data_IF_169323488388
#
_entry.id   IF_169323488388
#
_cell.length_a   1.000
_cell.length_b   1.000
_cell.length_c   1.000
_cell.angle_alpha   90.00
_cell.angle_beta   90.00
_cell.angle_gamma   90.00
#
_symmetry.space_group_name_H-M   'P 1'
#
loop_
_entity.id
_entity.type
_entity.pdbx_description
1 polymer ?
#
# COMPACT_ATOMS: atom_id res chain seq x y z
N UNK A 1 26.32 -30.45 -19.42
CA UNK A 1 25.42 -29.40 -18.68
C UNK A 1 24.47 -30.63 -18.60
N UNK A 2 24.33 -30.10 -17.15
CA UNK A 2 23.45 -30.94 -16.18
C UNK A 2 21.94 -30.58 -16.47
N UNK A 3 21.09 -31.55 -16.80
CA UNK A 3 19.99 -31.18 -17.16
C UNK A 3 18.86 -31.52 -16.00
N UNK A 4 17.78 -30.42 -16.06
CA UNK A 4 16.59 -30.16 -15.15
C UNK A 4 16.01 -31.17 -14.87
N UNK A 5 16.39 -31.83 -13.30
CA UNK A 5 15.72 -32.84 -13.17
C UNK A 5 13.43 -32.60 -13.17
N UNK A 6 13.45 -31.74 -12.98
CA UNK A 6 12.48 -30.69 -12.59
C UNK A 6 12.40 -29.18 -12.74
N UNK A 7 11.45 -28.99 -13.47
CA UNK A 7 10.79 -27.39 -13.58
C UNK A 7 9.57 -26.77 -13.20
N UNK A 8 9.42 -25.16 -12.95
CA UNK A 8 8.09 -24.92 -11.89
C UNK A 8 8.09 -23.72 -12.50
N UNK A 9 7.23 -23.62 -13.42
CA UNK A 9 6.44 -22.01 -13.54
C UNK A 9 5.75 -21.09 -12.61
N UNK A 10 6.07 -20.03 -12.37
CA UNK A 10 4.89 -19.32 -11.46
C UNK A 10 3.96 -18.68 -11.87
N UNK A 11 2.96 -18.64 -11.19
CA UNK A 11 1.59 -17.79 -12.22
C UNK A 11 2.39 -16.40 -12.80
N UNK A 12 1.47 -15.64 -13.63
CA UNK A 12 1.85 -14.50 -14.20
C UNK A 12 2.23 -13.44 -13.26
N UNK A 13 3.10 -12.23 -12.91
CA UNK A 13 3.32 -11.42 -12.08
C UNK A 13 2.12 -10.50 -12.06
N UNK A 14 1.06 -10.16 -12.57
CA UNK A 14 0.22 -9.49 -12.57
C UNK A 14 -0.83 -10.25 -11.08
N UNK A 15 -1.22 -11.47 -11.81
CA UNK A 15 -1.42 -12.37 -11.01
C UNK A 15 -0.95 -12.40 -9.47
N UNK A 16 -0.04 -12.50 -9.27
CA UNK A 16 0.70 -12.32 -8.22
C UNK A 16 0.69 -11.49 -7.18
N UNK A 17 0.81 -10.24 -8.13
CA UNK A 17 0.52 -8.77 -7.78
C UNK A 17 -0.80 -8.62 -7.42
N UNK A 18 -1.80 -9.29 -7.64
CA UNK A 18 -3.61 -8.77 -7.33
C UNK A 18 -3.23 -9.34 -6.21
N UNK A 19 -3.08 -10.96 -6.11
CA UNK A 19 -3.31 -11.57 -4.49
C UNK A 19 -2.14 -11.06 -3.22
N UNK A 20 -1.24 -10.37 -3.40
CA UNK A 20 -0.30 -9.90 -2.79
C UNK A 20 -1.35 -8.26 -2.22
N UNK A 21 -1.36 -8.08 -2.85
CA UNK A 21 -2.39 -6.51 -2.53
C UNK A 21 -4.02 -7.25 -1.76
N UNK A 22 -4.69 -7.75 -2.43
CA UNK A 22 -5.55 -8.72 -1.85
C UNK A 22 -5.45 -9.10 -0.40
N UNK A 23 -4.62 -9.66 -0.06
CA UNK A 23 -4.58 -10.86 0.93
C UNK A 23 -3.04 -9.95 1.89
N UNK A 24 -2.86 -9.19 1.83
CA UNK A 24 -1.82 -7.89 2.33
C UNK A 24 -0.21 -9.05 2.66
N UNK A 25 0.33 -10.07 1.13
CA UNK A 25 1.23 -10.70 1.90
C UNK A 25 2.84 -9.47 2.22
N UNK A 26 2.96 -9.57 3.59
CA UNK A 26 4.25 -8.94 3.31
C UNK A 26 5.45 -9.49 3.40
N UNK A 27 5.50 -10.90 3.17
CA UNK A 27 6.66 -11.47 2.04
C UNK A 27 6.64 -11.58 1.09
N UNK A 28 5.57 -11.97 0.00
CA UNK A 28 5.32 -11.71 -1.18
C UNK A 28 5.99 -9.74 -1.64
N UNK A 29 5.20 -9.24 -0.64
CA UNK A 29 6.26 -7.94 -1.44
C UNK A 29 7.56 -7.59 -1.29
N UNK A 30 8.14 -7.95 -0.11
CA UNK A 30 9.71 -7.64 0.33
C UNK A 30 10.66 -8.77 -1.13
N UNK A 31 9.57 -10.35 -1.41
CA UNK A 31 10.26 -10.52 -2.55
C UNK A 31 10.30 -10.25 -3.74
N UNK A 32 9.24 -9.68 -4.56
CA UNK A 32 9.05 -8.73 -5.59
C UNK A 32 9.93 -7.67 -5.20
N UNK A 33 9.77 -7.03 -4.50
CA UNK A 33 10.79 -5.92 -4.22
C UNK A 33 12.34 -6.59 -4.54
N UNK A 34 12.24 -7.45 -3.74
CA UNK A 34 13.90 -7.76 -3.51
C UNK A 34 14.40 -8.10 -5.59
N UNK A 35 13.56 -9.02 -5.98
CA UNK A 35 13.85 -9.23 -7.18
C UNK A 35 13.74 -8.26 -8.19
N UNK A 36 12.74 -7.50 -8.20
CA UNK A 36 12.49 -6.00 -8.91
C UNK A 36 14.27 -5.31 -8.86
N UNK A 37 14.83 -5.29 -7.47
CA UNK A 37 16.33 -4.49 -7.53
C UNK A 37 17.04 -5.11 -8.11
N UNK A 38 16.85 -6.62 -8.00
CA UNK A 38 18.31 -7.69 -8.23
C UNK A 38 18.29 -7.20 -10.04
N UNK A 39 16.94 -7.39 -11.01
CA UNK A 39 17.11 -6.69 -12.37
C UNK A 39 17.48 -5.25 -12.24
N UNK A 40 16.94 -4.38 -11.33
CA UNK A 40 17.80 -2.74 -11.77
C UNK A 40 19.10 -2.39 -11.20
N UNK A 41 19.78 -3.52 -10.77
CA UNK A 41 20.87 -3.27 -10.27
C UNK A 41 21.88 -4.84 -9.54
N UNK A 42 22.54 -5.57 -10.25
CA UNK A 42 22.85 -6.92 -9.83
C UNK A 42 23.48 -7.17 -8.75
N UNK A 43 23.07 -7.98 -8.03
CA UNK A 43 24.37 -8.38 -6.62
C UNK A 43 23.52 -7.59 -5.47
N UNK A 44 22.66 -7.14 -5.78
CA UNK A 44 21.45 -6.76 -4.28
C UNK A 44 21.43 -8.03 -3.37
N UNK A 45 21.37 -8.19 -2.38
CA UNK A 45 21.22 -9.52 -1.53
C UNK A 45 20.74 -8.97 -0.46
N UNK A 46 20.15 -7.76 0.04
CA UNK A 46 19.15 -7.58 1.13
C UNK A 46 18.44 -6.93 1.06
N UNK A 47 17.17 -7.08 1.84
CA UNK A 47 16.20 -6.32 1.70
C UNK A 47 16.13 -4.67 1.94
N UNK A 48 16.95 -4.30 2.66
CA UNK A 48 17.42 -2.79 2.70
C UNK A 48 18.16 -1.85 1.68
N UNK A 49 18.87 -2.70 1.06
CA UNK A 49 19.82 -2.92 -0.05
C UNK A 49 18.88 -2.72 -1.21
N UNK A 50 18.13 -3.86 -1.21
CA UNK A 50 17.09 -3.76 -2.22
C UNK A 50 15.66 -2.66 -2.20
N UNK A 51 15.32 -2.02 -1.25
CA UNK A 51 14.27 -0.75 -0.61
C UNK A 51 15.09 0.56 -0.98
N UNK A 52 16.25 0.26 -0.86
CA UNK A 52 17.29 1.70 -1.33
C UNK A 52 17.43 1.81 -3.24
N UNK A 53 17.38 0.52 -3.96
CA UNK A 53 17.23 0.51 -5.20
C UNK A 53 16.00 0.74 -5.70
N UNK A 54 15.00 0.15 -5.27
CA UNK A 54 13.97 0.78 -5.67
C UNK A 54 12.97 1.83 -5.16
N UNK A 55 13.77 2.41 -4.36
CA UNK A 55 13.66 3.90 -4.22
C UNK A 55 14.27 5.08 -4.85
N UNK A 56 15.56 4.92 -5.13
CA UNK A 56 16.25 5.06 -6.11
C UNK A 56 15.14 5.04 -7.92
N UNK A 57 14.90 4.35 -8.09
CA UNK A 57 14.51 4.22 -9.29
C UNK A 57 13.15 4.56 -9.37
N UNK A 58 11.96 4.77 -8.26
CA UNK A 58 11.21 5.48 -8.00
C UNK A 58 11.33 7.00 -8.10
N UNK A 59 12.30 7.50 -7.70
CA UNK A 59 12.68 8.92 -7.58
C UNK A 59 13.29 9.32 -9.16
N UNK A 60 13.72 8.51 -9.99
CA UNK A 60 13.88 8.85 -11.19
C UNK A 60 12.98 8.59 -12.50
N UNK A 61 12.08 7.84 -11.97
CA UNK A 61 10.79 7.66 -12.89
C UNK A 61 9.60 8.02 -12.54
N UNK A 62 9.78 9.02 -11.15
CA UNK A 62 8.38 9.58 -10.47
C UNK A 62 9.05 10.74 -9.97
N UNK A 63 10.04 11.88 -10.20
CA UNK A 63 10.85 12.48 -9.69
C UNK A 63 9.88 13.53 -8.35
N UNK A 64 8.23 13.68 -8.43
CA UNK A 64 7.70 13.63 -7.42
C UNK A 64 7.36 12.99 -6.19
N UNK A 65 7.34 11.55 -6.59
CA UNK A 65 7.48 10.91 -5.39
C UNK A 65 8.08 11.21 -3.87
N UNK A 66 9.94 11.43 -4.97
CA UNK A 66 10.85 11.27 -4.11
C UNK A 66 10.97 13.06 -3.33
N UNK A 67 10.46 14.14 -4.15
CA UNK A 67 10.71 15.73 -3.93
C UNK A 67 9.08 15.25 -2.78
N UNK A 68 8.19 14.89 -2.99
CA UNK A 68 6.50 14.83 -2.00
C UNK A 68 6.92 14.10 -0.62
N UNK A 69 7.95 13.76 -0.37
CA UNK A 69 8.71 13.06 0.87
C UNK A 69 8.02 11.20 0.78
N UNK A 70 8.73 10.38 -0.20
CA UNK A 70 8.69 9.23 -0.09
C UNK A 70 10.02 8.66 0.67
N UNK A 71 9.85 7.77 1.20
CA UNK A 71 11.48 7.28 2.07
C UNK A 71 10.63 6.22 2.61
N UNK A 72 11.08 4.95 1.73
CA UNK A 72 10.54 3.16 2.04
C UNK A 72 11.84 2.78 2.32
N UNK A 73 11.70 2.21 3.35
CA UNK A 73 12.97 1.33 4.57
C UNK A 73 12.73 -0.16 4.23
N UNK A 74 11.67 -0.64 3.24
CA UNK A 74 11.21 -1.78 2.63
C UNK A 74 10.00 -1.83 2.23
N UNK A 75 9.77 -3.03 1.58
CA UNK A 75 9.01 -2.78 0.15
C UNK A 75 6.90 -3.51 0.88
N UNK A 76 7.15 -4.02 2.03
CA UNK A 76 6.59 -4.47 2.63
C UNK A 76 5.20 -2.99 3.42
N UNK A 77 6.00 -2.09 3.87
CA UNK A 77 5.67 -1.24 4.80
C UNK A 77 5.80 -1.37 6.37
N UNK A 78 6.46 -2.19 6.65
CA UNK A 78 6.16 -3.06 8.23
C UNK A 78 7.29 -2.05 8.70
N UNK A 79 8.65 -1.81 8.23
CA UNK A 79 9.29 -0.72 8.68
C UNK A 79 9.00 0.45 9.31
N UNK A 80 9.37 0.58 10.54
CA UNK A 80 9.03 1.99 11.55
C UNK A 80 9.86 3.34 10.86
N UNK A 81 11.15 2.78 10.36
CA UNK A 81 11.82 4.27 9.57
C UNK A 81 10.79 4.51 8.07
N UNK A 82 9.72 3.71 7.37
CA UNK A 82 9.23 4.14 6.41
C UNK A 82 8.10 5.51 6.78
N UNK A 83 8.93 6.39 5.65
CA UNK A 83 7.66 7.92 5.89
C UNK A 83 7.21 8.24 4.36
N UNK A 84 6.23 8.33 4.26
CA UNK A 84 5.54 8.57 3.32
C UNK A 84 4.41 9.40 3.60
N UNK A 85 4.64 10.47 2.23
CA UNK A 85 3.37 11.75 2.94
C UNK A 85 1.85 11.52 1.80
N UNK A 86 0.94 11.57 1.98
CA UNK A 86 -0.40 11.60 1.46
C UNK A 86 0.25 11.77 -0.11
N UNK A 87 0.38 13.06 -0.41
CA UNK A 87 1.09 13.49 -1.82
C UNK A 87 1.88 12.70 -2.04
N UNK A 88 3.13 12.38 -1.71
CA UNK A 88 4.15 11.33 -2.46
C UNK A 88 2.83 9.90 -2.80
N UNK A 89 1.94 9.57 -2.18
CA UNK A 89 1.16 8.48 -2.71
C UNK A 89 0.50 8.75 -3.43
N UNK A 90 0.08 9.70 -3.59
CA UNK A 90 -1.06 10.39 -4.52
C UNK A 90 -0.19 10.85 -5.65
N UNK A 91 1.13 10.87 -6.13
CA UNK A 91 1.64 11.20 -7.04
C UNK A 91 2.49 9.71 -7.82
N UNK A 92 2.21 8.44 -6.97
CA UNK A 92 2.34 6.78 -7.42
C UNK A 92 0.82 6.49 -7.56
N UNK A 93 -0.04 6.95 -7.28
CA UNK A 93 -1.50 6.34 -7.53
C UNK A 93 -1.71 7.25 -9.42
N UNK A 94 -0.94 8.27 -9.59
CA UNK A 94 -1.17 8.73 -10.74
C UNK A 94 -0.75 8.35 -11.89
N UNK A 95 1.06 8.06 -11.62
CA UNK A 95 1.36 7.48 -12.43
C UNK A 95 0.92 5.94 -12.94
N UNK A 96 0.22 5.08 -11.32
CA UNK A 96 -0.54 4.06 -11.95
C UNK A 96 -1.54 3.77 -12.85
N UNK A 97 -2.17 5.14 -12.42
CA UNK A 97 -3.61 5.25 -13.34
C UNK A 97 -3.41 6.02 -14.61
N UNK A 98 -2.30 6.47 -14.86
CA UNK A 98 -1.76 6.58 -16.47
C UNK A 98 -1.34 5.30 -17.47
N UNK A 99 -1.11 4.28 -16.61
CA UNK A 99 -1.07 3.33 -17.34
C UNK A 99 -1.72 1.78 -17.69
N UNK A 100 -1.58 1.03 -18.23
CA UNK A 100 -2.21 -0.35 -18.57
C UNK A 100 -1.36 -1.57 -17.81
N UNK A 101 -2.24 -2.92 -17.62
CA UNK A 101 -1.45 -3.76 -17.08
C UNK A 101 -2.15 -4.93 -17.99
N UNK A 102 -0.98 -6.00 -17.67
CA UNK A 102 -1.07 -7.35 -18.12
C UNK A 102 -1.22 -7.26 -19.90
N UNK A 103 -1.63 -8.86 -20.32
CA UNK A 103 -2.29 -8.41 -21.93
C UNK A 103 -3.32 -8.04 -22.21
N UNK A 104 -4.10 -7.90 -21.15
CA UNK A 104 -5.71 -7.01 -21.27
C UNK A 104 -5.55 -5.92 -21.37
N UNK A 105 -4.31 -5.21 -21.46
CA UNK A 105 -4.43 -3.65 -20.92
C UNK A 105 -5.21 -2.64 -19.86
N UNK A 106 -5.37 -3.87 -18.60
CA UNK A 106 -5.93 -3.97 -17.26
C UNK A 106 -5.89 -2.16 -17.07
N UNK A 107 -7.03 -1.30 -16.13
CA UNK A 107 -6.91 -0.28 -15.77
C UNK A 107 -5.89 -0.69 -14.02
N UNK A 108 -5.21 0.25 -13.51
CA UNK A 108 -4.65 -0.22 -11.93
C UNK A 108 -5.69 -0.73 -11.67
N UNK A 109 -6.75 -0.41 -11.31
CA UNK A 109 -7.63 -0.76 -10.23
C UNK A 109 -7.77 -2.33 -10.07
N UNK A 110 -7.60 -3.34 -11.11
CA UNK A 110 -7.74 -4.64 -11.48
C UNK A 110 -6.46 -5.36 -10.37
N UNK A 111 -5.52 -4.01 -9.90
CA UNK A 111 -4.43 -4.77 -8.74
C UNK A 111 -5.55 -4.45 -7.13
N UNK A 112 -6.13 -3.89 -7.03
CA UNK A 112 -7.11 -3.37 -6.41
C UNK A 112 -8.03 -4.50 -5.76
N UNK A 113 -8.62 -4.51 -4.30
CA UNK A 113 -9.90 -5.13 -4.11
C UNK A 113 -11.05 -3.98 -4.04
N UNK A 114 -11.86 -4.77 -4.92
CA UNK A 114 -13.04 -3.93 -4.54
C UNK A 114 -13.78 -3.89 -3.10
N UNK A 115 -13.97 -3.00 -2.70
CA UNK A 115 -14.42 -2.76 -1.62
C UNK A 115 -16.33 -1.83 -1.53
N UNK A 116 -16.88 -2.35 -0.67
CA UNK A 116 -18.23 -1.62 -0.35
C UNK A 116 -17.90 -1.11 0.75
N UNK A 117 -19.09 -0.06 0.42
CA UNK A 117 -18.89 0.88 1.76
C UNK A 117 -20.67 0.55 2.60
N UNK A 118 -19.94 0.91 4.15
CA UNK A 118 -20.65 0.05 4.99
C UNK A 118 -21.87 0.62 4.90
N UNK A 119 -22.52 2.00 4.71
CA UNK A 119 -24.23 2.33 4.53
C UNK A 119 -24.97 2.13 3.03
N UNK A 120 -25.53 0.98 3.07
CA UNK A 120 -26.15 1.03 2.44
C UNK A 120 -26.97 2.40 1.33
N UNK A 121 -26.78 2.02 0.20
CA UNK A 121 -26.91 3.26 -0.43
C UNK A 121 -26.16 4.46 -0.55
N UNK A 122 -24.79 4.50 -0.40
CA UNK A 122 -23.77 4.89 -0.61
C UNK A 122 -23.36 6.07 -1.95
N UNK A 123 -23.85 4.77 -2.75
CA UNK A 123 -23.63 4.66 -4.03
C UNK A 123 -22.11 4.69 -4.02
N UNK A 124 -21.39 4.62 -5.92
CA UNK A 124 -20.39 4.34 -6.01
C UNK A 124 -19.14 3.01 -5.77
N UNK A 125 -17.96 2.85 -5.86
CA UNK A 125 -17.66 1.76 -5.34
C UNK A 125 -16.08 2.28 -5.31
N UNK A 126 -15.39 1.49 -4.34
CA UNK A 126 -14.10 1.09 -3.78
C UNK A 126 -13.34 1.00 -3.95
N UNK A 127 -11.92 0.98 -4.52
CA UNK A 127 -10.97 0.17 -5.30
C UNK A 127 -9.63 0.03 -4.56
N UNK A 128 -9.42 0.26 -3.74
CA UNK A 128 -8.02 0.55 -2.42
C UNK A 128 -7.63 -0.66 -1.57
N UNK A 129 -5.92 -0.13 -1.45
CA UNK A 129 -5.57 -0.61 -0.32
C UNK A 129 -5.26 -0.16 0.80
N UNK A 130 -5.25 -0.77 1.67
CA UNK A 130 -5.00 -0.20 2.99
C UNK A 130 -3.98 -1.24 3.54
N UNK A 131 -3.67 0.18 4.64
CA UNK A 131 -2.23 0.01 5.60
C UNK A 131 -2.69 -0.32 7.38
N UNK A 132 -2.27 -0.71 7.77
CA UNK A 132 -2.54 -0.68 9.08
C UNK A 132 -0.93 -1.49 10.06
N UNK A 133 -1.39 -0.47 10.92
CA UNK A 133 -0.16 -0.55 12.32
C UNK A 133 -0.60 -0.13 13.17
N UNK A 134 -0.40 -0.17 14.46
CA UNK A 134 -1.01 0.60 15.74
C UNK A 134 -0.12 1.95 15.69
N UNK A 135 -1.20 2.91 15.79
CA UNK A 135 -1.44 4.13 15.80
C UNK A 135 -1.22 4.62 14.60
N UNK A 136 -1.16 3.79 13.24
CA UNK A 136 -1.50 4.43 11.80
C UNK A 136 -1.96 3.11 11.38
N UNK A 137 -2.77 4.14 10.25
CA UNK A 137 -4.01 3.77 9.53
C UNK A 137 -3.68 4.22 8.38
N UNK A 138 -4.29 3.56 6.82
CA UNK A 138 -4.43 4.53 6.22
C UNK A 138 -5.05 3.85 4.62
N UNK A 139 -5.32 4.24 3.84
CA UNK A 139 -5.79 3.43 2.49
C UNK A 139 -5.74 4.50 1.53
N UNK A 140 -5.26 3.96 0.48
CA UNK A 140 -5.26 4.81 -0.96
C UNK A 140 -5.42 3.57 -2.12
N UNK A 141 -6.46 4.66 -2.96
CA UNK A 141 -6.83 3.55 -4.09
C UNK A 141 -7.38 4.89 -5.33
N UNK A 142 -8.70 3.78 -5.36
CA UNK A 142 -9.87 5.03 -6.65
C UNK A 142 -11.07 4.37 -6.05
N UNK A 143 -12.02 5.97 -5.88
CA UNK A 143 -13.24 5.58 -5.70
C UNK A 143 -13.81 5.78 -6.64
N UNK A 144 -14.99 5.54 -7.33
CA UNK A 144 -15.95 5.97 -8.67
C UNK A 144 -17.24 6.30 -7.32
N UNK A 145 -17.76 7.76 -7.58
CA UNK A 145 -18.77 8.23 -7.19
C UNK A 145 -19.98 7.53 -7.53
N UNK A 146 -21.39 7.79 -6.35
CA UNK A 146 -22.43 8.14 -7.06
C UNK A 146 -22.90 8.58 -8.08
N UNK A 147 -22.14 9.68 -8.95
CA UNK A 147 -22.15 10.42 -9.96
C UNK A 147 -21.21 9.57 -11.26
N UNK A 148 -20.72 8.82 -10.72
CA UNK A 148 -19.99 7.97 -11.55
C UNK A 148 -18.33 8.20 -11.83
N UNK A 149 -18.14 9.50 -11.20
CA UNK A 149 -16.97 10.25 -11.48
C UNK A 149 -15.83 9.18 -10.55
N UNK A 150 -14.87 8.71 -11.45
CA UNK A 150 -13.51 8.32 -10.89
C UNK A 150 -12.36 9.50 -10.01
N UNK A 151 -11.86 9.61 -8.93
CA UNK A 151 -11.52 10.02 -7.76
C UNK A 151 -10.22 9.46 -6.97
N UNK A 152 -9.07 9.47 -7.62
CA UNK A 152 -7.74 9.07 -7.07
C UNK A 152 -7.50 10.14 -5.31
N UNK A 153 -7.48 8.80 -4.68
CA UNK A 153 -7.77 9.57 -2.87
C UNK A 153 -6.42 8.27 -2.30
N UNK A 154 -5.97 9.59 -1.46
CA UNK A 154 -5.23 8.64 0.21
C UNK A 154 -5.56 9.24 1.40
N UNK A 155 -5.69 8.61 2.02
CA UNK A 155 -6.10 9.37 3.26
C UNK A 155 -5.35 8.27 4.42
N UNK A 156 -4.56 9.04 5.28
CA UNK A 156 -3.63 8.80 6.55
C UNK A 156 -4.02 9.12 7.55
N UNK A 157 -4.20 8.32 8.70
CA UNK A 157 -4.40 8.55 9.79
C UNK A 157 -3.26 8.22 10.76
N UNK A 158 -2.68 9.49 11.66
CA UNK A 158 -1.21 8.51 12.47
C UNK A 158 -1.00 9.79 13.50
N UNK A 159 -0.84 8.78 14.60
CA UNK A 159 -0.38 9.01 16.09
C UNK A 159 0.85 9.14 16.40
N UNK A 160 1.60 10.73 15.69
CA UNK A 160 2.90 9.91 15.79
C UNK A 160 3.76 9.69 17.73
N UNK A 161 3.15 10.54 18.19
CA UNK A 161 3.49 10.67 20.09
C UNK A 161 2.96 9.39 20.33
N UNK A 162 1.55 8.71 20.55
CA UNK A 162 1.19 7.32 21.10
C UNK A 162 2.22 6.28 20.11
N UNK A 163 2.26 6.01 18.61
CA UNK A 163 2.79 5.33 18.08
C UNK A 163 4.66 5.23 18.62
N UNK A 164 5.42 6.44 18.68
CA UNK A 164 6.59 6.38 19.33
C UNK A 164 6.85 5.56 20.69
N UNK A 165 5.55 5.79 21.66
CA UNK A 165 5.51 5.22 23.11
C UNK A 165 5.19 3.88 22.39
N UNK A 166 4.53 3.31 21.54
CA UNK A 166 3.96 2.18 21.78
C UNK A 166 5.36 1.33 21.33
N UNK A 167 6.00 2.02 20.08
CA UNK A 167 7.68 1.41 19.55
C UNK A 167 8.40 1.02 20.59
N UNK A 168 8.68 2.18 21.64
CA UNK A 168 9.78 1.95 22.52
C UNK A 168 9.14 0.90 24.00
N UNK A 169 7.96 0.60 23.78
CA UNK A 169 7.40 0.27 25.32
C UNK A 169 7.34 -1.43 25.45
N UNK A 170 8.39 -1.73 26.35
CA UNK A 170 8.57 -3.14 26.30
C UNK A 170 7.22 -4.31 26.70
N UNK A 171 6.27 -3.55 27.61
CA UNK A 171 5.18 -4.09 27.59
C UNK A 171 4.37 -4.06 26.68
N UNK A 172 4.23 -3.73 25.04
CA UNK A 172 3.57 -3.56 24.11
C UNK A 172 2.54 -4.30 23.83
N UNK A 173 3.24 -6.02 24.23
CA UNK A 173 2.37 -7.11 23.76
C UNK A 173 0.92 -7.47 24.98
N UNK A 174 1.08 -6.85 25.89
CA UNK A 174 0.11 -7.13 27.27
C UNK A 174 -1.22 -6.25 26.62
N UNK A 175 -2.05 -7.26 27.13
CA UNK A 175 -3.78 -6.57 26.40
C UNK A 175 -3.95 -5.30 26.79
N UNK A 176 -3.23 -4.41 28.51
CA UNK A 176 -3.98 -2.90 28.19
C UNK A 176 -3.29 -2.20 27.11
N UNK A 177 -2.05 -2.05 27.11
CA UNK A 177 -1.46 -1.47 25.58
C UNK A 177 -2.02 -1.69 24.60
N UNK A 178 -2.53 -3.00 23.81
CA UNK A 178 -2.94 -3.06 23.08
C UNK A 178 -4.66 -2.47 23.02
N UNK A 179 -5.56 -2.58 23.84
CA UNK A 179 -7.00 -2.54 23.90
C UNK A 179 -6.39 -0.74 23.61
N UNK A 180 -5.52 0.10 24.03
CA UNK A 180 -5.65 1.43 23.75
C UNK A 180 -5.11 1.68 22.19
N UNK A 181 -4.20 0.72 21.90
CA UNK A 181 -4.23 0.87 20.83
C UNK A 181 -4.87 0.86 19.35
N UNK A 182 -5.81 -0.24 19.95
CA UNK A 182 -7.05 -1.16 19.10
C UNK A 182 -8.44 -0.31 19.16
N UNK A 183 -8.65 0.66 20.08
CA UNK A 183 -9.36 1.79 20.54
C UNK A 183 -8.95 2.92 19.59
N UNK A 184 -7.72 3.02 19.09
CA UNK A 184 -7.83 4.05 18.60
C UNK A 184 -7.72 3.82 17.10
N UNK A 185 -7.26 2.76 16.80
CA UNK A 185 -7.43 2.17 15.74
C UNK A 185 -9.08 1.89 15.00
N UNK A 186 -9.97 1.80 15.85
CA UNK A 186 -11.67 1.52 15.62
C UNK A 186 -11.79 3.19 15.45
N UNK A 187 -11.35 4.34 15.60
CA UNK A 187 -11.72 5.31 15.56
C UNK A 187 -11.38 6.05 14.26
N UNK A 188 -10.01 5.77 14.19
CA UNK A 188 -9.74 5.93 12.48
C UNK A 188 -10.20 5.09 11.41
N UNK A 189 -10.38 4.19 11.44
CA UNK A 189 -11.50 3.29 10.96
C UNK A 189 -12.69 3.66 10.66
N UNK A 190 -13.62 4.44 11.38
CA UNK A 190 -14.86 4.77 11.85
C UNK A 190 -14.74 6.40 10.81
N UNK A 191 -13.38 7.19 10.88
CA UNK A 191 -13.03 8.43 10.42
C UNK A 191 -13.12 8.49 8.84
N UNK A 192 -12.16 7.29 8.29
CA UNK A 192 -11.98 6.86 7.15
C UNK A 192 -12.90 6.43 6.44
N UNK A 193 -14.14 5.73 7.19
CA UNK A 193 -15.57 5.60 6.14
C UNK A 193 -16.12 6.80 6.55
N UNK A 194 -16.80 7.23 6.95
CA UNK A 194 -17.44 8.44 6.75
C UNK A 194 -17.08 9.23 6.17
N UNK A 195 -15.74 9.90 5.59
CA UNK A 195 -14.66 10.38 4.99
C UNK A 195 -14.83 10.31 3.54
N UNK A 196 -15.09 8.68 3.17
CA UNK A 196 -15.19 8.08 1.79
C UNK A 196 -16.81 7.84 1.64
N UNK A 197 -17.36 7.62 1.92
CA UNK A 197 -18.77 7.76 2.26
C UNK A 197 -19.15 9.20 1.85
N UNK A 198 -19.13 10.26 2.54
CA UNK A 198 -19.18 11.75 1.96
C UNK A 198 -18.76 11.98 0.61
N UNK A 199 -17.36 11.49 0.63
CA UNK A 199 -16.91 11.99 -0.78
C UNK A 199 -17.93 11.08 -1.83
N UNK A 200 -18.11 9.72 -1.68
CA UNK A 200 -19.04 8.88 -2.82
C UNK A 200 -20.02 9.70 -2.96
N UNK A 201 -21.03 10.10 -2.11
CA UNK A 201 -22.29 11.36 -2.28
C UNK A 201 -22.53 12.59 -2.70
N UNK A 202 -21.47 13.14 -2.64
CA UNK A 202 -21.21 14.19 -2.66
C UNK A 202 -20.44 15.19 -3.73
N UNK A 203 -19.07 14.25 -4.32
CA UNK A 203 -17.99 14.37 -5.11
C UNK A 203 -18.75 13.98 -7.05
#
# INVERSE_FOLDING_TARGET
GAEPVAAHESRAMLEIAVDLLEYSNNLSAELIGLATAQKLKPGVSSLASGAAVVRGWLGKTIPDVTRLGWQSANQSGLAGQTRVTPAALLALLRFADARRYGAGQAPFTVLLRETEFASQGAGGRLYAKSGTMFYARGQAGQLLTASGRPLLFVLMHTDFASRAGYEGNAARYKAPVQIRANRWLRRARVAEQAILEYWAKTL
#
